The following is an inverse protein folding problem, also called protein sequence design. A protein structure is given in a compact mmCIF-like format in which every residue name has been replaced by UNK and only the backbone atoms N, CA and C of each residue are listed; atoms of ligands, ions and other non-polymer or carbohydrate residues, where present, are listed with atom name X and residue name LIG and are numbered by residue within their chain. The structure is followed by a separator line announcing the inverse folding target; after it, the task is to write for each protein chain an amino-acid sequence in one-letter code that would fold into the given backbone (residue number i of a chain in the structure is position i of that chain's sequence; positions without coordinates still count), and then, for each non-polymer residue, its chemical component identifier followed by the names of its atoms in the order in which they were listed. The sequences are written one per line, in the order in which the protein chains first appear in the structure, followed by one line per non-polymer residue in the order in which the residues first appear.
data_IF_212940938449
#
_entry.id   IF_212940938449
#
_cell.length_a   1.000
_cell.length_b   1.000
_cell.length_c   1.000
_cell.angle_alpha   90.00
_cell.angle_beta   90.00
_cell.angle_gamma   90.00
#
_symmetry.space_group_name_H-M   'P 1'
#
loop_
_entity.id
_entity.type
_entity.pdbx_description
1 polymer ?
#
# COMPACT_ATOMS: atom_id res chain seq x y z
N UNK A 1 12.76 4.69 3.04
CA UNK A 1 11.17 4.06 4.25
C UNK A 1 12.20 4.03 5.25
N UNK A 2 11.70 3.87 6.71
CA UNK A 2 11.89 3.93 8.14
C UNK A 2 11.95 2.45 8.67
N UNK A 3 13.45 1.92 8.25
CA UNK A 3 12.85 0.36 8.36
C UNK A 3 12.34 0.05 9.51
N UNK A 4 12.34 0.42 10.82
CA UNK A 4 11.99 0.04 11.79
C UNK A 4 10.16 0.14 12.33
N UNK A 5 9.60 0.53 10.92
CA UNK A 5 8.46 0.66 10.94
C UNK A 5 7.69 -1.32 11.20
N UNK A 6 6.98 -1.39 12.61
CA UNK A 6 6.68 -2.80 12.87
C UNK A 6 5.39 -2.51 12.73
N UNK A 7 4.72 -2.14 12.71
CA UNK A 7 2.92 -2.15 12.04
C UNK A 7 2.52 -1.27 10.77
N UNK A 8 2.22 -2.03 9.96
CA UNK A 8 1.80 -0.65 8.42
C UNK A 8 0.55 -0.95 8.74
N UNK A 9 -0.16 0.09 8.19
CA UNK A 9 -1.69 -0.50 7.80
C UNK A 9 -2.46 0.46 6.54
N UNK A 10 -2.56 -0.12 5.39
CA UNK A 10 -2.83 0.67 4.21
C UNK A 10 -4.26 0.73 4.24
N UNK A 11 -4.80 1.96 3.82
CA UNK A 11 -6.04 2.23 3.85
C UNK A 11 -6.37 2.25 1.74
N UNK A 12 -7.27 1.47 1.25
CA UNK A 12 -7.50 1.93 0.00
C UNK A 12 -8.94 2.15 -0.51
N UNK A 13 -9.49 2.97 -1.31
CA UNK A 13 -11.18 2.51 -1.78
C UNK A 13 -11.05 1.48 -2.50
N UNK A 14 -12.23 0.74 -2.70
CA UNK A 14 -12.71 -0.42 -3.26
C UNK A 14 -12.85 -0.77 -4.43
N UNK A 15 -12.63 -0.17 -5.37
CA UNK A 15 -12.23 -0.63 -7.36
C UNK A 15 -11.53 -1.90 -7.26
N UNK A 16 -12.44 -2.39 -7.99
CA UNK A 16 -11.21 -3.96 -7.95
C UNK A 16 -10.34 -3.56 -9.44
N UNK A 17 -10.70 -2.91 -10.19
CA UNK A 17 -9.50 -2.33 -11.24
C UNK A 17 -8.34 -1.70 -10.80
N UNK A 18 -8.47 -1.08 -9.71
CA UNK A 18 -7.17 -0.31 -8.89
C UNK A 18 -6.78 -1.00 -7.72
N UNK A 19 -7.59 -1.22 -6.80
CA UNK A 19 -6.51 -1.46 -5.67
C UNK A 19 -6.74 -2.95 -5.00
N UNK A 20 -8.06 -3.29 -5.44
CA UNK A 20 -8.61 -4.63 -4.75
C UNK A 20 -8.83 -5.93 -6.36
N UNK A 21 -7.10 -5.98 -6.44
CA UNK A 21 -6.82 -6.69 -7.27
C UNK A 21 -5.49 -8.02 -6.88
N UNK A 22 -5.47 -9.31 -7.84
CA UNK A 22 -4.30 -10.41 -7.77
C UNK A 22 -2.98 -9.67 -7.20
N UNK A 23 -2.57 -8.40 -8.11
CA UNK A 23 -1.12 -7.88 -8.07
C UNK A 23 -0.56 -7.27 -6.77
N UNK A 24 -1.58 -6.53 -5.91
CA UNK A 24 -1.54 -5.98 -4.62
C UNK A 24 -1.51 -6.64 -4.02
N UNK A 25 -2.93 -7.82 -3.81
CA UNK A 25 -2.42 -8.82 -2.54
C UNK A 25 -0.79 -9.08 -2.45
N UNK A 26 -0.52 -9.73 -4.15
CA UNK A 26 0.95 -10.34 -3.90
C UNK A 26 2.08 -9.43 -3.70
N UNK A 27 2.15 -8.14 -4.02
CA UNK A 27 3.37 -7.41 -3.66
C UNK A 27 3.01 -6.74 -2.25
N UNK A 28 1.84 -6.76 -1.35
CA UNK A 28 1.87 -7.01 -0.08
C UNK A 28 2.27 -8.40 0.61
N UNK A 29 2.10 -8.97 -0.08
CA UNK A 29 2.68 -10.27 0.82
C UNK A 29 4.20 -10.72 0.56
N UNK A 30 4.67 -10.36 -0.52
CA UNK A 30 6.13 -10.46 -1.27
C UNK A 30 7.59 -9.80 -1.24
N UNK A 31 6.68 -8.21 -1.52
CA UNK A 31 7.47 -7.08 -1.98
C UNK A 31 7.39 -6.56 -0.72
N UNK A 32 6.51 -6.17 0.21
CA UNK A 32 6.76 -5.13 1.47
C UNK A 32 7.19 -5.38 1.97
N UNK A 33 7.53 -6.68 2.32
CA UNK A 33 8.88 -6.98 3.36
C UNK A 33 10.24 -6.65 3.41
N UNK A 34 10.62 -5.89 1.96
CA UNK A 34 12.24 -5.54 1.47
C UNK A 34 12.04 -4.06 1.89
N UNK A 35 11.02 -3.48 1.94
CA UNK A 35 10.53 -1.91 2.57
C UNK A 35 10.94 -1.82 3.58
N UNK A 36 10.08 -2.96 4.69
CA UNK A 36 10.10 -3.01 6.17
C UNK A 36 10.94 -4.40 6.72
N UNK A 37 11.57 -4.55 6.95
CA UNK A 37 12.50 -5.35 7.46
C UNK A 37 12.02 -5.91 9.01
N UNK A 38 11.76 -4.88 9.53
CA UNK A 38 11.04 -4.79 10.90
C UNK A 38 9.55 -5.54 10.85
N UNK A 39 9.07 -5.30 10.06
CA UNK A 39 7.29 -4.91 10.00
C UNK A 39 6.97 -6.89 10.31
N UNK A 40 5.61 -6.61 11.61
CA UNK A 40 5.69 -7.90 12.06
C UNK A 40 4.32 -8.24 11.90
N UNK A 41 3.24 -7.19 11.86
CA UNK A 41 2.12 -7.38 11.30
C UNK A 41 1.31 -6.16 10.41
N UNK A 42 1.51 -6.19 8.68
CA UNK A 42 0.95 -5.43 8.27
C UNK A 42 -0.58 -5.88 8.10
N UNK A 43 -1.48 -4.75 8.02
CA UNK A 43 -2.69 -5.24 7.37
C UNK A 43 -3.18 -3.78 6.09
N UNK A 44 -3.78 -4.40 5.40
CA UNK A 44 -4.72 -3.83 3.80
C UNK A 44 -6.00 -3.79 3.97
N UNK A 45 -6.67 -2.88 4.16
CA UNK A 45 -7.83 -2.51 4.33
C UNK A 45 -8.68 -1.23 3.78
N UNK A 46 -9.84 -2.48 2.69
CA UNK A 46 -10.03 -1.86 1.96
C UNK A 46 -11.86 -1.09 2.29
N UNK A 47 -12.09 -0.05 2.03
CA UNK A 47 -13.44 0.94 2.52
C UNK A 47 -14.56 -0.04 2.04
N UNK A 48 -15.75 0.24 2.69
CA UNK A 48 -16.99 -0.14 1.49
C UNK A 48 -17.12 0.58 0.06
N UNK A 49 -17.62 -0.42 -0.36
CA UNK A 49 -17.59 0.31 -1.88
C UNK A 49 -18.89 1.19 -2.11
N UNK A 50 -18.64 2.28 -1.62
CA UNK A 50 -19.61 3.48 -1.33
C UNK A 50 -19.16 5.02 -1.88
N UNK A 51 -20.41 5.58 -2.35
CA UNK A 51 -20.29 7.15 -3.01
C UNK A 51 -19.59 7.93 -2.16
N UNK A 52 -19.08 7.74 -0.93
CA UNK A 52 -18.24 8.75 0.47
C UNK A 52 -16.84 8.66 -0.06
N UNK A 53 -16.12 10.18 0.60
CA UNK A 53 -15.32 9.86 0.15
C UNK A 53 -14.30 9.03 1.78
N UNK A 54 -13.30 8.98 1.23
CA UNK A 54 -12.76 8.11 2.08
C UNK A 54 -11.42 8.79 2.84
N UNK A 55 -10.70 8.11 4.02
CA UNK A 55 -9.56 8.48 4.28
C UNK A 55 -8.53 9.08 2.73
N UNK A 56 -8.38 8.50 1.77
CA UNK A 56 -7.15 8.74 1.14
C UNK A 56 -7.67 10.13 0.36
N UNK A 57 -8.76 10.46 0.16
CA UNK A 57 -9.52 11.74 -0.43
C UNK A 57 -9.32 12.66 0.67
N UNK A 58 -9.04 12.66 1.68
CA UNK A 58 -8.93 13.75 2.85
C UNK A 58 -7.53 14.23 2.75
N UNK A 59 -6.31 13.36 2.66
CA UNK A 59 -4.97 13.43 2.32
C UNK A 59 -4.72 14.19 0.73
N UNK A 60 -5.40 13.70 -0.15
CA UNK A 60 -5.46 13.61 -1.17
C UNK A 60 -6.03 15.20 -1.50
N UNK A 61 -6.72 15.91 -0.54
CA UNK A 61 -7.59 17.53 -0.68
C UNK A 61 -6.54 18.10 0.18
N UNK A 62 -6.10 17.57 1.42
CA UNK A 62 -4.85 18.39 2.09
C UNK A 62 -3.53 18.50 0.93
N UNK A 63 -3.35 17.80 0.02
CA UNK A 63 -1.88 17.96 -0.59
C UNK A 63 -2.42 18.91 -1.68
N UNK A 64 -3.92 18.67 -2.02
CA UNK A 64 -4.00 20.08 -3.53
C UNK A 64 -4.32 21.31 -2.53
N UNK A 65 -4.89 21.33 -1.69
CA UNK A 65 -5.30 22.95 -1.36
C UNK A 65 -3.90 23.51 -1.02
N UNK A 66 -2.99 22.82 0.16
CA UNK A 66 -1.35 23.03 0.24
C UNK A 66 -0.83 23.56 -1.03
N UNK A 67 -0.71 22.71 -2.26
CA UNK A 67 -0.02 23.44 -3.95
C UNK A 67 -1.12 24.94 -4.06
N UNK A 68 -2.49 24.48 -4.35
CA UNK A 68 -3.10 26.03 -4.84
C UNK A 68 -2.61 26.60 -3.85
N UNK A 69 -2.56 26.63 -2.04
CA UNK A 69 -2.47 27.84 -1.12
C UNK A 69 -0.76 28.77 -1.69
N UNK A 70 0.59 27.61 -1.90
CA UNK A 70 1.51 28.13 -2.80
C UNK A 70 1.60 28.68 -3.58
N UNK A 71 0.71 28.16 -4.60
CA UNK A 71 0.69 29.14 -5.71
C UNK A 71 -0.01 30.57 -5.68
N UNK A 72 -1.05 30.53 -5.06
CA UNK A 72 -1.79 31.55 -4.44
C UNK A 72 -1.02 33.00 -3.65
N UNK A 73 -0.45 31.74 -2.91
CA UNK A 73 0.82 32.90 -2.35
C UNK A 73 2.43 33.36 -2.99
N UNK A 74 2.14 33.13 -4.70
CA UNK A 74 3.19 33.34 -5.59
C UNK A 74 4.31 32.32 -6.11
N UNK A 75 4.34 31.45 -5.36
CA UNK A 75 5.45 30.32 -5.47
C UNK A 75 5.05 29.59 -6.76
N UNK A 76 5.71 29.37 -7.86
CA UNK A 76 5.84 28.58 -9.24
C UNK A 76 5.85 26.75 -8.64
N UNK A 77 5.40 26.32 -9.60
CA UNK A 77 5.34 24.88 -9.27
C UNK A 77 5.06 24.35 -10.96
N UNK A 78 6.20 24.42 -11.19
CA UNK A 78 6.15 23.73 -12.51
C UNK A 78 6.72 22.78 -13.16
N UNK A 79 7.02 21.74 -11.98
CA UNK A 79 7.06 20.05 -12.17
C UNK A 79 6.69 19.93 -10.99
N UNK A 80 6.60 18.25 -10.86
CA UNK A 80 6.70 16.99 -9.69
C UNK A 80 8.10 17.55 -8.45
N UNK A 81 8.83 18.22 -8.94
CA UNK A 81 10.06 18.05 -7.70
C UNK A 81 9.99 19.46 -7.25
N UNK A 82 9.51 20.36 -7.83
CA UNK A 82 9.19 21.56 -7.01
C UNK A 82 7.82 21.24 -6.29
N UNK A 83 6.47 20.66 -6.66
CA UNK A 83 5.79 20.43 -6.39
C UNK A 83 6.33 19.40 -4.45
N UNK A 84 6.71 18.59 -4.69
CA UNK A 84 7.40 17.64 -3.94
C UNK A 84 8.30 18.82 -2.83
N UNK A 85 8.77 19.46 -3.41
CA UNK A 85 9.81 20.22 -2.15
C UNK A 85 8.65 21.91 -1.33
N UNK A 86 7.66 22.03 -2.14
CA UNK A 86 6.93 22.61 -1.37
C UNK A 86 5.65 22.13 -0.47
N UNK A 87 5.32 20.85 -0.84
CA UNK A 87 4.78 19.73 -0.01
C UNK A 87 5.52 19.67 1.55
N UNK A 88 6.75 19.11 1.01
CA UNK A 88 7.00 18.94 2.59
C UNK A 88 7.14 20.10 3.55
N UNK A 89 7.68 21.38 2.62
CA UNK A 89 7.63 22.09 3.84
C UNK A 89 6.55 22.32 4.60
N UNK A 90 4.93 22.46 3.47
CA UNK A 90 3.59 22.98 4.10
C UNK A 90 3.04 21.52 5.04
N UNK A 91 3.08 20.30 4.49
CA UNK A 91 2.42 19.48 4.77
C UNK A 91 3.38 18.45 5.77
N UNK A 92 3.80 18.65 6.92
CA UNK A 92 5.08 17.99 7.80
C UNK A 92 4.56 16.63 8.46
N UNK A 93 2.83 16.43 8.30
CA UNK A 93 2.45 15.31 8.80
C UNK A 93 2.22 14.40 7.74
N UNK A 94 2.71 14.74 6.48
CA UNK A 94 2.06 13.33 4.73
C UNK A 94 3.81 13.84 4.61
N UNK A 95 3.91 12.19 4.15
CA UNK A 95 5.15 11.62 3.52
C UNK A 95 4.88 11.39 2.47
N UNK A 96 5.14 12.53 1.59
CA UNK A 96 5.17 12.09 0.10
C UNK A 96 6.27 11.31 -0.52
N UNK A 97 6.34 10.35 -1.44
CA UNK A 97 7.92 9.86 -1.55
C UNK A 97 7.34 9.71 -3.91
N UNK A 98 8.70 9.77 -4.46
CA UNK A 98 8.46 9.62 -5.57
C UNK A 98 8.74 8.23 -5.98
N UNK A 99 8.09 7.43 -6.67
CA UNK A 99 8.53 6.22 -7.62
C UNK A 99 9.65 6.57 -9.65
N UNK A 100 10.45 6.34 -9.51
CA UNK A 100 10.40 6.30 -11.02
C UNK A 100 9.92 5.26 -12.20
N UNK A 101 9.77 5.99 -13.70
CA UNK A 101 8.71 4.52 -14.40
C UNK A 101 10.37 3.58 -14.92
N UNK A 102 11.64 3.71 -14.46
CA UNK A 102 12.56 2.44 -14.51
C UNK A 102 12.03 1.61 -13.51
N UNK A 103 11.98 2.27 -12.17
CA UNK A 103 11.33 1.61 -10.77
C UNK A 103 10.24 0.27 -11.39
N UNK A 104 9.01 1.24 -11.94
CA UNK A 104 7.68 0.06 -11.95
C UNK A 104 7.89 -0.70 -13.11
N UNK A 105 8.82 -0.50 -14.32
CA UNK A 105 9.66 -1.50 -15.11
C UNK A 105 10.06 -2.47 -14.42
N UNK A 106 10.99 -2.40 -13.52
CA UNK A 106 12.32 -3.04 -12.49
C UNK A 106 11.42 -4.35 -12.05
N UNK A 107 10.27 -3.39 -11.57
CA UNK A 107 9.26 -4.40 -10.35
C UNK A 107 8.47 -5.00 -11.54
N UNK A 108 7.60 -4.47 -12.47
CA UNK A 108 7.00 -5.51 -13.03
C UNK A 108 7.50 -6.59 -14.03
N UNK A 109 8.74 -6.33 -14.37
CA UNK A 109 9.58 -8.05 -15.11
C UNK A 109 10.09 -8.53 -13.87
N UNK A 110 10.03 -8.36 -12.60
CA UNK A 110 10.42 -9.23 -11.88
C UNK A 110 9.02 -10.16 -11.25
N UNK A 111 7.89 -9.53 -11.45
CA UNK A 111 6.78 -10.34 -11.34
C UNK A 111 6.65 -11.68 -12.07
N UNK A 112 5.95 -12.58 -11.24
CA UNK A 112 5.71 -13.72 -11.72
C UNK A 112 4.49 -14.02 -12.98
N UNK A 113 4.78 -14.30 -13.79
CA UNK A 113 4.01 -14.62 -15.13
C UNK A 113 2.84 -14.82 -14.59
N UNK A 114 2.46 -15.57 -13.69
CA UNK A 114 1.17 -16.22 -13.42
C UNK A 114 0.86 -16.03 -11.77
N UNK A 115 -0.09 -14.84 -11.75
CA UNK A 115 -0.31 -14.65 -10.23
C UNK A 115 -1.57 -15.43 -9.41
N UNK A 116 -1.75 -16.67 -8.72
CA UNK A 116 -3.08 -16.93 -8.60
C UNK A 116 -3.64 -15.70 -8.02
N UNK A 117 -5.50 -15.56 -8.26
CA UNK A 117 -5.97 -14.10 -7.70
C UNK A 117 -6.30 -15.21 -6.14
N UNK A 118 -6.62 -13.67 -5.39
CA UNK A 118 -7.47 -14.33 -3.99
C UNK A 118 -9.03 -14.56 -4.75
N UNK A 119 -9.62 -15.95 -4.09
CA UNK A 119 -10.95 -16.13 -4.78
C UNK A 119 -11.97 -14.73 -3.45
N UNK A 120 -13.03 -14.40 -3.80
CA UNK A 120 -14.07 -14.06 -3.90
C UNK A 120 -13.22 -12.55 -3.22
N UNK A 121 -12.25 -11.72 -3.28
CA UNK A 121 -11.31 -10.45 -3.64
C UNK A 121 -12.36 -9.40 -3.16
N UNK A 122 -13.93 -9.28 -3.81
CA UNK A 122 -14.94 -8.68 -3.73
C UNK A 122 -15.40 -8.45 -1.97
N UNK A 123 -15.62 -9.35 -1.18
CA UNK A 123 -16.30 -10.06 0.17
C UNK A 123 -14.41 -9.70 0.83
N UNK A 124 -13.85 -9.27 0.61
CA UNK A 124 -12.43 -9.14 1.53
C UNK A 124 -12.51 -7.37 1.85
N UNK A 125 -12.69 -7.56 3.12
CA UNK A 125 -12.24 -5.81 3.64
C UNK A 125 -11.17 -5.64 4.12
N UNK A 126 -10.39 -6.66 4.61
CA UNK A 126 -9.34 -6.86 5.22
C UNK A 126 -7.80 -8.10 5.04
N UNK A 127 -6.99 -7.69 4.53
CA UNK A 127 -6.08 -8.71 4.27
C UNK A 127 -5.12 -8.60 5.01
N UNK A 128 -4.63 -9.05 5.92
CA UNK A 128 -3.19 -9.67 6.96
C UNK A 128 -2.43 -10.25 6.66
N UNK A 129 -1.01 -10.25 7.42
CA UNK A 129 0.26 -11.20 6.85
C UNK A 129 0.77 -11.06 8.51
N UNK A 130 1.34 -11.92 8.20
CA UNK A 130 2.42 -12.11 9.57
C UNK A 130 3.97 -12.35 9.31
N UNK A 131 4.57 -12.88 9.84
CA UNK A 131 5.94 -12.74 9.50
C UNK A 131 6.76 -14.52 9.85
N UNK A 132 5.61 -14.87 10.48
CA UNK A 132 5.34 -16.51 11.09
C UNK A 132 5.16 -17.17 9.80
N UNK A 133 4.28 -16.80 8.44
CA UNK A 133 3.74 -16.62 7.51
C UNK A 133 4.32 -16.47 6.01
N UNK A 134 5.10 -16.42 5.86
CA UNK A 134 5.67 -15.08 5.11
C UNK A 134 5.32 -15.08 3.55
N UNK A 135 4.54 -16.83 2.93
CA UNK A 135 3.92 -16.88 1.82
C UNK A 135 2.26 -16.98 1.69
N UNK A 136 1.44 -16.45 3.36
CA UNK A 136 0.18 -16.51 3.07
C UNK A 136 -0.39 -15.32 3.48
N UNK A 137 -1.91 -15.37 3.43
CA UNK A 137 -2.29 -13.60 3.36
C UNK A 137 -3.90 -14.37 4.16
N UNK A 138 -3.81 -13.97 5.08
CA UNK A 138 -5.56 -14.21 5.94
C UNK A 138 -6.34 -13.11 5.58
N UNK A 139 -7.09 -13.29 4.87
CA UNK A 139 -7.96 -12.57 4.11
C UNK A 139 -9.88 -12.37 5.37
N UNK A 140 -10.35 -11.51 5.57
CA UNK A 140 -11.10 -11.39 6.28
C UNK A 140 -12.66 -10.43 5.38
N UNK A 141 -13.71 -10.70 5.94
CA UNK A 141 -14.84 -10.50 5.36
C UNK A 141 -15.07 -8.48 6.14
N UNK A 142 -15.04 -8.41 7.44
CA UNK A 142 -14.56 -7.15 7.91
C UNK A 142 -13.16 -7.22 8.40
N UNK A 143 -12.98 -5.56 8.59
CA UNK A 143 -11.51 -5.65 9.11
C UNK A 143 -11.69 -5.30 10.77
N UNK A 144 -10.80 -5.95 11.44
CA UNK A 144 -10.22 -5.94 12.70
C UNK A 144 -8.62 -6.08 12.90
N UNK A 145 -9.00 -4.51 14.16
CA UNK A 145 -7.06 -4.58 14.64
C UNK A 145 -7.33 -4.85 16.10
N UNK A 146 -8.51 -5.39 16.82
CA UNK A 146 -8.27 -6.18 18.16
C UNK A 146 -7.53 -7.75 18.38
N UNK A 147 -7.75 -8.24 17.32
CA UNK A 147 -7.16 -9.64 17.31
C UNK A 147 -5.92 -9.86 16.66
N UNK A 148 -4.59 -10.15 17.37
CA UNK A 148 -3.53 -10.74 16.85
C UNK A 148 -3.49 -11.77 15.39
N UNK A 149 -2.34 -11.76 14.62
CA UNK A 149 -3.03 -12.23 12.91
C UNK A 149 -3.31 -13.87 13.17
N UNK A 150 -2.92 -14.52 14.59
CA UNK A 150 -2.74 -15.81 15.10
C UNK A 150 -4.11 -16.25 15.60
N UNK A 151 -4.84 -15.39 16.05
CA UNK A 151 -6.03 -15.30 17.17
C UNK A 151 -7.19 -15.51 15.94
N UNK A 152 -7.31 -16.92 15.54
CA UNK A 152 -8.16 -17.54 14.52
C UNK A 152 -9.67 -17.10 15.58
N UNK A 153 -10.08 -15.77 15.50
CA UNK A 153 -10.92 -15.22 15.50
C UNK A 153 -12.27 -15.78 14.66
N UNK A 154 -12.95 -16.73 14.57
CA UNK A 154 -13.26 -17.61 13.86
C UNK A 154 -14.76 -16.09 13.22
N UNK A 155 -15.19 -15.31 13.94
CA UNK A 155 -16.42 -14.83 13.28
C UNK A 155 -16.36 -13.88 12.13
N UNK A 156 -15.25 -13.46 11.74
CA UNK A 156 -14.73 -13.05 10.37
C UNK A 156 -13.43 -13.12 9.30
N UNK A 157 -13.32 -14.55 9.76
CA UNK A 157 -12.46 -15.07 8.69
C UNK A 157 -12.86 -15.42 7.62
N UNK A 158 -11.99 -15.29 6.63
CA UNK A 158 -12.97 -15.48 4.92
C UNK A 158 -12.28 -16.70 4.81
N UNK A 159 -10.77 -16.83 4.57
CA UNK A 159 -10.06 -17.52 3.59
C UNK A 159 -8.61 -17.55 4.21
N UNK A 160 -8.09 -18.24 3.99
CA UNK A 160 -6.28 -18.18 3.92
C UNK A 160 -5.89 -18.60 2.48
N UNK A 161 -4.82 -17.52 1.97
CA UNK A 161 -4.49 -17.74 0.52
C UNK A 161 -2.59 -18.16 0.77
N UNK A 162 -2.38 -18.68 -0.24
CA UNK A 162 -0.86 -18.61 -0.01
C UNK A 162 -0.02 -19.19 -1.42
N UNK A 163 1.13 -18.06 -2.08
CA UNK A 163 1.47 -17.72 -2.93
C UNK A 163 2.65 -18.56 -2.87
N UNK A 164 3.34 -20.09 -3.54
CA UNK A 164 4.22 -20.32 -3.56
C UNK A 164 5.78 -19.23 -4.44
N UNK A 165 6.76 -20.47 -3.58
CA UNK A 165 7.86 -19.42 -3.96
C UNK A 165 8.62 -19.70 -5.23
N UNK A 166 8.97 -18.71 -6.35
CA UNK A 166 10.29 -18.66 -6.55
C UNK A 166 10.95 -17.66 -6.49
N UNK A 167 12.12 -17.82 -5.49
CA UNK A 167 12.77 -17.24 -4.88
C UNK A 167 13.81 -16.18 -6.18
N UNK A 168 13.83 -14.93 -6.05
CA UNK A 168 14.45 -14.04 -6.56
C UNK A 168 15.19 -13.29 -5.98
N UNK A 169 16.46 -13.19 -6.01
CA UNK A 169 17.60 -12.75 -5.49
C UNK A 169 17.66 -11.21 -4.75
N UNK A 170 18.05 -10.95 -3.50
CA UNK A 170 18.07 -9.66 -2.88
C UNK A 170 18.88 -9.17 -3.62
N UNK A 171 18.64 -8.53 -4.91
CA UNK A 171 20.11 -6.94 -4.69
C UNK A 171 19.58 -5.70 -4.55
N UNK A 172 19.94 -4.76 -3.51
CA UNK A 172 19.53 -3.25 -2.92
C UNK A 172 19.65 -2.42 -4.23
N UNK A 173 18.56 -2.06 -4.71
CA UNK A 173 18.83 -0.92 -5.14
C UNK A 173 18.14 0.31 -4.67
N UNK A 174 18.63 1.74 -4.52
CA UNK A 174 18.34 2.69 -4.22
C UNK A 174 18.30 3.80 -4.81
N UNK A 175 17.02 4.47 -4.78
CA UNK A 175 16.68 6.00 -5.60
C UNK A 175 16.18 6.38 -6.50
N UNK A 176 15.83 7.50 -6.32
CA UNK A 176 14.81 8.70 -7.12
C UNK A 176 13.28 8.30 -7.82
N UNK A 177 11.81 8.60 -7.77
CA UNK A 177 11.15 9.82 -8.05
C UNK A 177 10.18 9.24 -9.21
N UNK A 178 9.11 9.36 -8.45
CA UNK A 178 7.71 10.20 -9.32
C UNK A 178 6.22 10.19 -8.42
N UNK A 179 5.54 10.99 -7.77
CA UNK A 179 4.38 10.98 -7.17
C UNK A 179 3.30 9.73 -7.28
N UNK A 180 3.10 9.21 -6.48
CA UNK A 180 1.51 8.57 -6.23
C UNK A 180 0.41 8.71 -5.32
N UNK A 181 -0.50 9.54 -5.23
CA UNK A 181 -0.94 9.81 -3.45
C UNK A 181 -2.16 8.67 -3.33
#
# INVERSE_FOLDING_TARGET
MNPNVKHLHIISDSPTSQYRNKLNSYLFTKEIVKYFPALASPTWNNAESGHGKGAPDGIGSIIKQSADKAVAEGNDIPDVYALFTVLREICTGVFVATVSESYITVIENSLPQSIKPLVGTMKVHQISWCKAKLSSIDARSLSCFKSKTDDKFIRYHFRSHSYQDEMVDNSTIKVNSWVAV
#
